data_IF_214434889952
#
_entry.id   IF_214434889952
#
_cell.length_a   1.000
_cell.length_b   1.000
_cell.length_c   1.000
_cell.angle_alpha   90.00
_cell.angle_beta   90.00
_cell.angle_gamma   90.00
#
_symmetry.space_group_name_H-M   'P 1'
#
loop_
_entity.id
_entity.type
_entity.pdbx_description
1 polymer ?
#
# COMPACT_ATOMS: atom_id res chain seq x y z
N UNK A 1 49.42 -16.49 36.77
CA UNK A 1 49.68 -15.89 35.86
C UNK A 1 48.23 -16.31 34.90
N UNK A 2 47.20 -14.98 34.83
CA UNK A 2 46.17 -16.22 34.10
C UNK A 2 44.78 -14.59 34.40
N UNK A 3 45.52 -13.83 33.63
CA UNK A 3 44.48 -11.83 34.09
C UNK A 3 43.24 -12.89 32.87
N UNK A 4 42.31 -12.48 33.33
CA UNK A 4 40.97 -12.87 32.66
C UNK A 4 40.46 -11.35 32.44
N UNK A 5 41.31 -11.13 31.19
CA UNK A 5 40.42 -9.90 30.17
C UNK A 5 38.76 -10.09 30.31
N UNK A 6 38.23 -8.54 30.38
CA UNK A 6 37.08 -7.93 30.10
C UNK A 6 36.49 -8.49 29.09
N UNK A 7 35.44 -9.60 29.42
CA UNK A 7 34.44 -10.22 28.00
C UNK A 7 33.92 -8.80 27.51
N UNK A 8 33.94 -9.00 25.87
CA UNK A 8 33.53 -8.11 25.13
C UNK A 8 32.00 -7.65 25.58
N UNK A 9 32.04 -6.62 25.92
CA UNK A 9 30.31 -6.06 25.70
C UNK A 9 29.76 -6.23 25.07
N UNK A 10 28.88 -6.80 24.49
CA UNK A 10 27.84 -7.08 23.21
C UNK A 10 27.36 -5.62 22.79
N UNK A 11 27.81 -5.49 21.08
CA UNK A 11 27.87 -4.71 20.32
C UNK A 11 26.35 -4.34 20.55
N UNK A 12 25.64 -3.10 20.63
CA UNK A 12 24.58 -2.96 20.22
C UNK A 12 24.14 -3.20 18.84
N UNK A 13 24.04 -4.09 18.10
CA UNK A 13 23.84 -4.60 16.36
C UNK A 13 22.15 -3.16 16.24
N UNK A 14 22.65 -2.84 15.52
CA UNK A 14 21.87 -1.81 14.81
C UNK A 14 20.10 -2.33 14.88
N UNK A 15 19.22 -1.54 15.97
CA UNK A 15 17.80 -1.77 15.70
C UNK A 15 17.33 -2.37 14.25
N UNK A 16 17.16 -3.46 14.08
CA UNK A 16 16.68 -3.93 13.08
C UNK A 16 15.58 -3.72 12.31
N UNK A 17 15.47 -2.23 11.78
CA UNK A 17 14.53 -1.53 11.69
C UNK A 17 13.34 -2.34 10.87
N UNK A 18 11.53 -2.77 11.49
CA UNK A 18 10.41 -3.07 10.80
C UNK A 18 10.57 -3.16 9.28
N UNK A 19 10.28 -4.33 8.90
CA UNK A 19 9.25 -4.29 7.49
C UNK A 19 7.99 -3.10 7.51
N UNK A 20 7.95 -2.61 6.59
CA UNK A 20 6.81 -1.46 6.10
C UNK A 20 5.85 -2.54 5.89
N UNK A 21 4.56 -2.74 6.41
CA UNK A 21 3.48 -3.34 6.03
C UNK A 21 2.38 -3.03 5.39
N UNK A 22 2.00 -3.62 4.65
CA UNK A 22 0.98 -3.29 3.57
C UNK A 22 -0.36 -4.24 3.57
N UNK A 23 -1.82 -3.23 3.61
CA UNK A 23 -2.56 -4.28 3.38
C UNK A 23 -3.01 -4.45 1.74
N UNK A 24 -2.69 -5.78 1.01
CA UNK A 24 -2.80 -5.75 -0.23
C UNK A 24 -4.09 -5.92 -0.77
N UNK A 25 -4.85 -5.39 -1.50
CA UNK A 25 -5.98 -5.26 -2.15
C UNK A 25 -6.44 -5.87 -3.99
N UNK A 26 -7.01 -6.66 -3.91
CA UNK A 26 -6.86 -7.07 -5.48
C UNK A 26 -7.81 -6.71 -6.44
N UNK A 27 -7.26 -7.19 -7.34
CA UNK A 27 -8.34 -6.33 -8.36
C UNK A 27 -9.84 -7.20 -8.20
N UNK A 28 -10.34 -6.26 -9.65
CA UNK A 28 -12.04 -6.62 -9.70
C UNK A 28 -12.02 -8.56 -10.17
N UNK A 29 -12.92 -8.89 -9.56
CA UNK A 29 -13.22 -10.46 -9.33
C UNK A 29 -11.87 -11.43 -9.70
N UNK A 30 -11.06 -11.45 -8.84
CA UNK A 30 -9.73 -12.19 -8.49
C UNK A 30 -9.94 -12.36 -6.87
N UNK A 31 -9.19 -12.57 -6.31
CA UNK A 31 -9.01 -13.06 -4.98
C UNK A 31 -7.04 -12.16 -4.26
N UNK A 32 -7.02 -12.46 -3.18
CA UNK A 32 -6.08 -11.96 -2.39
C UNK A 32 -4.95 -13.33 -2.60
N UNK A 33 -5.35 -14.67 -2.64
CA UNK A 33 -4.86 -15.53 -2.92
C UNK A 33 -4.05 -14.98 -4.95
N UNK A 34 -4.93 -15.04 -5.25
CA UNK A 34 -4.57 -14.45 -6.87
C UNK A 34 -3.42 -13.35 -7.05
N UNK A 35 -3.70 -12.34 -6.43
CA UNK A 35 -2.90 -11.08 -6.24
C UNK A 35 -1.16 -11.80 -5.43
N UNK A 36 -1.48 -12.11 -4.62
CA UNK A 36 -0.53 -12.75 -3.83
C UNK A 36 0.62 -13.77 -4.73
N UNK A 37 0.13 -14.88 -5.26
CA UNK A 37 0.83 -15.30 -6.46
C UNK A 37 1.33 -14.29 -7.42
N UNK A 38 0.79 -13.62 -8.26
CA UNK A 38 1.09 -12.54 -9.20
C UNK A 38 2.30 -11.36 -8.72
N UNK A 39 2.09 -10.91 -7.35
CA UNK A 39 3.03 -10.13 -6.69
C UNK A 39 4.48 -11.19 -6.19
N UNK A 40 4.54 -11.85 -5.41
CA UNK A 40 5.41 -13.03 -4.95
C UNK A 40 6.45 -13.65 -6.20
N UNK A 41 5.25 -14.02 -7.15
CA UNK A 41 6.03 -14.80 -8.41
C UNK A 41 6.48 -13.90 -9.60
N UNK A 42 5.87 -12.40 -9.12
CA UNK A 42 6.58 -11.41 -10.39
C UNK A 42 7.76 -11.05 -10.12
N UNK A 43 7.85 -10.96 -8.39
CA UNK A 43 8.52 -9.15 -8.14
C UNK A 43 10.04 -9.97 -7.52
N UNK A 44 11.11 -8.88 -7.45
CA UNK A 44 12.02 -10.08 -7.11
C UNK A 44 12.22 -10.24 -5.58
N UNK A 45 12.95 -11.11 -5.24
CA UNK A 45 13.40 -11.34 -3.69
C UNK A 45 13.75 -10.74 -2.87
N UNK A 46 14.65 -9.49 -3.65
CA UNK A 46 15.04 -8.57 -2.78
C UNK A 46 14.13 -7.32 -2.79
N UNK A 47 13.28 -7.69 -3.35
CA UNK A 47 11.83 -6.47 -3.43
C UNK A 47 10.95 -7.15 -1.78
N UNK A 48 10.73 -8.23 -2.47
CA UNK A 48 9.28 -8.42 -1.68
C UNK A 48 9.77 -8.96 -0.18
N UNK A 49 11.41 -9.18 0.00
CA UNK A 49 11.75 -9.56 1.53
C UNK A 49 11.70 -8.77 2.16
N UNK A 50 11.51 -7.46 1.95
CA UNK A 50 11.82 -5.71 2.13
C UNK A 50 10.43 -5.41 2.58
N UNK A 51 9.60 -6.25 2.38
CA UNK A 51 7.81 -5.66 2.82
C UNK A 51 7.32 -6.74 3.73
N UNK A 52 6.39 -6.62 4.04
CA UNK A 52 5.55 -7.40 4.71
C UNK A 52 3.77 -7.15 4.15
N UNK A 53 3.75 -8.14 3.76
CA UNK A 53 2.60 -8.14 2.66
C UNK A 53 1.02 -9.07 3.18
N UNK A 54 0.04 -8.50 3.50
CA UNK A 54 -0.87 -8.86 3.66
C UNK A 54 -1.93 -9.19 2.70
N UNK A 55 -2.55 -10.19 2.07
CA UNK A 55 -3.23 -10.35 1.35
C UNK A 55 -4.80 -10.54 1.46
N UNK A 56 -5.75 -9.64 1.24
CA UNK A 56 -7.02 -9.82 1.95
C UNK A 56 -8.15 -9.93 0.61
N UNK A 57 -8.99 -11.16 1.21
CA UNK A 57 -10.40 -11.38 -0.05
C UNK A 57 -11.09 -10.09 0.42
N UNK A 58 -11.77 -9.66 -0.84
CA UNK A 58 -12.85 -8.66 -0.85
C UNK A 58 -14.04 -9.27 0.13
N UNK A 59 -15.20 -8.26 0.64
CA UNK A 59 -16.10 -9.07 1.45
C UNK A 59 -17.39 -9.69 0.33
N UNK A 60 -17.67 -8.98 -1.62
CA UNK A 60 -19.03 -10.12 -1.77
C UNK A 60 -18.19 -11.01 -2.89
N UNK A 61 -18.62 -12.24 -2.98
CA UNK A 61 -18.25 -12.96 -4.08
C UNK A 61 -18.69 -11.94 -5.17
N UNK A 62 -17.89 -12.58 -6.27
CA UNK A 62 -17.90 -12.41 -7.63
C UNK A 62 -19.56 -12.56 -8.27
N UNK A 63 -20.08 -11.25 -8.86
CA UNK A 63 -21.67 -11.40 -9.50
C UNK A 63 -21.86 -12.00 -10.94
N UNK A 64 -20.64 -12.07 -11.91
CA UNK A 64 -20.08 -12.53 -13.10
C UNK A 64 -18.51 -13.13 -13.46
N UNK A 65 -18.05 -13.60 -14.75
CA UNK A 65 -17.04 -14.36 -14.86
C UNK A 65 -16.04 -12.92 -14.60
N UNK A 66 -14.92 -14.12 -14.25
CA UNK A 66 -13.74 -13.65 -14.15
C UNK A 66 -12.41 -13.36 -15.50
N UNK A 67 -11.86 -12.18 -15.59
CA UNK A 67 -11.06 -12.29 -16.86
C UNK A 67 -9.74 -13.35 -16.48
N UNK A 68 -9.21 -14.02 -14.80
CA UNK A 68 -8.33 -14.99 -14.81
C UNK A 68 -8.87 -16.07 -14.64
N UNK A 69 -10.43 -16.42 -15.09
CA UNK A 69 -10.43 -17.99 -15.20
C UNK A 69 -10.01 -18.90 -16.51
N UNK A 70 -9.80 -20.31 -16.02
CA UNK A 70 -9.24 -20.34 -16.31
C UNK A 70 -7.39 -20.47 -16.23
N UNK A 71 -6.81 -19.70 -15.87
CA UNK A 71 -5.71 -19.40 -15.39
C UNK A 71 -5.60 -19.77 -13.53
N UNK A 72 -6.80 -18.92 -13.21
CA UNK A 72 -6.46 -19.07 -11.81
C UNK A 72 -7.48 -19.63 -11.48
N UNK A 73 -8.15 -20.73 -10.44
CA UNK A 73 -9.58 -21.26 -10.13
C UNK A 73 -10.12 -19.81 -9.41
N UNK A 74 -11.50 -20.52 -9.22
CA UNK A 74 -11.91 -19.79 -8.04
C UNK A 74 -12.02 -19.95 -6.53
N UNK A 75 -12.22 -19.09 -5.64
CA UNK A 75 -13.30 -17.71 -5.34
C UNK A 75 -12.61 -16.89 -6.00
N UNK A 76 -13.70 -15.79 -6.60
CA UNK A 76 -13.31 -14.36 -6.64
C UNK A 76 -14.44 -13.65 -6.13
N UNK A 77 -13.51 -12.50 -5.86
CA UNK A 77 -14.29 -11.41 -5.45
C UNK A 77 -14.43 -10.39 -5.81
N UNK A 78 -14.98 -9.11 -5.12
CA UNK A 78 -15.31 -7.52 -5.75
C UNK A 78 -15.12 -6.99 -4.28
N UNK A 79 -14.68 -5.69 -4.16
CA UNK A 79 -14.72 -4.41 -3.61
C UNK A 79 -15.88 -4.07 -2.98
N UNK A 80 -16.39 -3.28 -4.50
CA UNK A 80 -17.89 -3.37 -4.77
C UNK A 80 -18.37 -3.38 -5.84
N UNK A 81 -19.70 -3.35 -5.72
CA UNK A 81 -19.87 -3.52 -7.15
C UNK A 81 -20.56 -1.97 -8.58
N UNK A 82 -20.51 -2.37 -9.24
CA UNK A 82 -20.32 -0.71 -10.04
C UNK A 82 -21.87 -1.25 -10.94
N UNK A 83 -22.17 -0.28 -11.30
CA UNK A 83 -23.23 -0.28 -13.21
C UNK A 83 -22.44 0.05 -14.38
N UNK A 84 -22.46 -0.54 -15.26
CA UNK A 84 -22.30 -0.36 -16.69
C UNK A 84 -21.49 0.45 -17.08
N UNK A 85 -21.77 2.05 -16.71
CA UNK A 85 -21.59 3.04 -17.05
C UNK A 85 -20.94 3.66 -15.75
N UNK A 86 -20.24 2.87 -14.74
CA UNK A 86 -19.32 2.91 -13.54
C UNK A 86 -20.15 4.27 -12.68
N UNK A 87 -21.28 4.66 -12.79
CA UNK A 87 -22.09 5.81 -12.05
C UNK A 87 -22.53 5.38 -10.65
N UNK A 88 -22.97 4.17 -10.48
CA UNK A 88 -23.71 3.64 -9.64
C UNK A 88 -23.02 2.64 -8.70
N UNK A 89 -22.73 2.87 -7.41
CA UNK A 89 -21.56 2.30 -6.74
C UNK A 89 -22.98 1.14 -5.36
N UNK A 90 -22.98 0.05 -6.08
CA UNK A 90 -23.12 -1.24 -4.59
C UNK A 90 -22.01 -1.34 -3.66
N UNK A 91 -22.66 -1.37 -2.74
CA UNK A 91 -21.81 -2.18 -1.30
C UNK A 91 -20.60 -1.47 -1.21
N UNK A 92 -20.36 0.17 -1.51
CA UNK A 92 -19.45 1.31 -1.46
C UNK A 92 -18.79 1.33 0.32
N UNK A 93 -19.71 1.72 0.45
CA UNK A 93 -19.83 2.18 2.38
C UNK A 93 -19.66 1.16 3.21
N UNK A 94 -19.97 -0.04 2.74
CA UNK A 94 -19.86 -1.44 3.58
C UNK A 94 -18.53 -2.29 3.23
N UNK A 95 -17.95 -2.08 2.00
CA UNK A 95 -16.57 -2.30 2.03
C UNK A 95 -15.45 -1.04 2.36
N UNK A 96 -15.66 -0.20 2.21
CA UNK A 96 -14.81 1.23 3.37
C UNK A 96 -15.02 0.50 4.87
N UNK A 97 -16.09 0.42 4.97
CA UNK A 97 -16.11 -0.49 6.79
C UNK A 97 -15.58 -1.65 6.84
N UNK A 98 -15.51 -2.55 5.97
CA UNK A 98 -14.76 -3.78 5.99
C UNK A 98 -13.23 -3.96 5.67
N UNK A 99 -12.49 -2.75 4.95
CA UNK A 99 -11.17 -2.49 5.23
C UNK A 99 -11.05 -1.84 6.23
N UNK A 100 -11.74 -0.83 7.14
CA UNK A 100 -11.38 -0.75 8.69
C UNK A 100 -12.07 -1.24 9.29
N UNK A 101 -12.22 -2.29 9.23
CA UNK A 101 -12.08 -3.65 10.30
C UNK A 101 -11.16 -4.91 9.97
N UNK A 102 -10.62 -5.05 8.76
CA UNK A 102 -9.27 -5.46 8.52
C UNK A 102 -8.19 -4.66 9.04
N UNK A 103 -8.13 -3.70 8.90
CA UNK A 103 -7.10 -2.65 9.85
C UNK A 103 -6.72 -2.53 10.94
N UNK A 104 -7.99 -2.80 11.50
CA UNK A 104 -8.31 -2.77 13.16
C UNK A 104 -7.80 -4.02 13.98
N UNK A 105 -8.36 -5.18 12.91
CA UNK A 105 -8.31 -6.91 13.49
C UNK A 105 -6.65 -7.44 13.42
N UNK A 106 -6.00 -6.97 11.73
CA UNK A 106 -5.01 -7.72 11.10
C UNK A 106 -3.87 -6.23 11.41
N UNK A 107 -3.64 -5.06 11.78
CA UNK A 107 -3.17 -4.10 11.98
C UNK A 107 -1.62 -4.09 13.20
N UNK A 108 -0.97 -2.97 12.96
CA UNK A 108 -0.93 -1.94 12.26
C UNK A 108 -0.64 -2.30 10.85
N UNK A 109 -1.28 -0.98 10.22
CA UNK A 109 -0.43 -1.73 8.68
C UNK A 109 -0.28 -0.24 8.37
N UNK A 110 0.84 0.35 7.67
CA UNK A 110 1.47 1.28 7.42
C UNK A 110 1.13 1.82 6.14
N UNK A 111 0.97 1.17 5.53
CA UNK A 111 -0.08 1.78 3.77
C UNK A 111 -0.64 0.32 3.40
N UNK A 112 -1.43 1.14 1.68
CA UNK A 112 -2.30 0.11 1.02
C UNK A 112 -1.61 -0.22 -0.07
N UNK A 113 -1.29 -1.90 -0.53
CA UNK A 113 -1.49 -1.91 -2.30
C UNK A 113 -2.42 -2.45 -3.04
N UNK A 114 -2.48 -1.86 -4.00
CA UNK A 114 -3.43 -2.46 -4.42
C UNK A 114 -3.46 -2.63 -6.29
N UNK A 115 -4.19 -3.40 -7.12
CA UNK A 115 -4.23 -3.74 -7.94
C UNK A 115 -5.61 -3.40 -8.65
N UNK A 116 -5.78 -2.96 -9.88
CA UNK A 116 -7.33 -2.98 -10.67
C UNK A 116 -7.93 -1.70 -9.63
N UNK A 117 -9.15 -2.21 -9.32
CA UNK A 117 -10.29 -2.11 -8.28
C UNK A 117 -9.63 -1.88 -6.89
N UNK A 118 -9.00 -2.69 -6.37
CA UNK A 118 -8.19 -2.25 -5.29
C UNK A 118 -6.99 -1.76 -5.55
N UNK A 119 -6.52 -0.92 -6.49
CA UNK A 119 -5.96 -0.03 -7.12
C UNK A 119 -6.13 1.60 -6.37
N UNK A 120 -7.70 1.29 -6.87
CA UNK A 120 -8.39 2.55 -7.49
C UNK A 120 -9.08 2.82 -5.44
N UNK A 121 -9.14 1.79 -5.07
CA UNK A 121 -9.51 2.00 -3.54
C UNK A 121 -7.66 2.75 -2.83
N UNK A 122 -7.35 1.33 -3.32
CA UNK A 122 -6.17 2.26 -2.50
C UNK A 122 -5.43 3.79 -3.03
N UNK A 123 -5.71 4.41 -3.78
CA UNK A 123 -5.35 5.77 -4.06
C UNK A 123 -6.60 6.46 -3.48
N UNK A 124 -7.81 6.28 -3.60
CA UNK A 124 -8.70 7.36 -2.76
C UNK A 124 -8.41 7.37 -1.40
N UNK A 125 -8.59 6.11 -0.53
CA UNK A 125 -8.57 6.45 0.56
C UNK A 125 -7.67 6.93 1.48
N UNK A 126 -6.62 7.34 0.79
CA UNK A 126 -5.57 8.25 1.95
C UNK A 126 -6.60 9.50 1.71
N UNK A 127 -6.72 10.21 0.69
CA UNK A 127 -7.65 11.20 0.65
C UNK A 127 -9.17 11.33 1.81
N UNK A 128 -9.67 10.62 1.74
CA UNK A 128 -10.94 10.36 2.36
C UNK A 128 -10.68 10.36 3.88
N UNK A 129 -9.71 9.61 4.20
CA UNK A 129 -9.02 9.36 5.57
C UNK A 129 -8.64 10.69 6.02
N UNK A 130 -7.94 11.81 5.22
CA UNK A 130 -7.50 12.80 5.31
C UNK A 130 -8.75 14.08 5.66
N UNK A 131 -9.74 13.69 5.17
CA UNK A 131 -11.17 14.13 5.41
C UNK A 131 -12.19 13.56 6.37
N UNK A 132 -11.80 12.46 7.09
CA UNK A 132 -12.42 11.94 8.32
C UNK A 132 -13.87 11.05 7.54
N UNK A 133 -13.48 10.72 6.24
CA UNK A 133 -14.94 10.28 5.85
C UNK A 133 -14.92 8.49 5.33
N UNK A 134 -13.30 8.01 5.39
CA UNK A 134 -13.47 6.63 5.49
C UNK A 134 -12.28 6.13 6.44
N UNK A 135 -11.70 5.08 7.34
CA UNK A 135 -10.41 4.63 7.63
C UNK A 135 -10.25 5.82 9.20
N UNK A 136 -11.16 6.30 10.04
CA UNK A 136 -10.88 7.40 10.88
C UNK A 136 -11.13 6.36 12.13
N UNK A 137 -11.13 5.33 12.59
CA UNK A 137 -10.80 4.53 13.47
C UNK A 137 -8.94 4.11 13.63
N UNK A 138 -8.75 3.68 12.48
CA UNK A 138 -7.38 3.29 12.10
C UNK A 138 -5.91 4.38 12.17
N UNK A 139 -5.13 4.21 12.39
CA UNK A 139 -3.49 5.17 12.01
C UNK A 139 -4.05 5.50 10.52
N UNK A 140 -3.13 6.78 10.01
CA UNK A 140 -2.90 7.46 9.26
C UNK A 140 -2.44 6.38 7.89
N UNK A 141 -2.82 6.46 6.61
CA UNK A 141 -1.98 5.85 5.81
C UNK A 141 -0.76 6.68 5.47
N UNK A 142 0.65 5.87 5.21
CA UNK A 142 1.79 6.48 4.92
C UNK A 142 2.40 6.53 3.80
N UNK A 143 1.71 5.25 3.20
CA UNK A 143 2.63 4.96 1.50
C UNK A 143 1.58 4.06 1.02
N UNK A 144 1.31 4.40 -0.16
CA UNK A 144 1.07 3.56 -1.21
C UNK A 144 1.56 3.16 -2.14
N UNK A 145 1.06 1.94 -2.71
CA UNK A 145 1.50 1.26 -3.93
C UNK A 145 0.02 0.83 -4.66
N UNK A 146 0.28 1.53 -5.36
CA UNK A 146 -0.58 1.96 -6.81
C UNK A 146 -0.55 0.82 -8.14
N UNK A 147 -1.09 -0.08 -8.45
CA UNK A 147 -1.11 -0.96 -9.81
C UNK A 147 -2.19 -0.72 -10.61
N UNK A 148 -1.79 -0.53 -12.10
CA UNK A 148 -3.25 -0.33 -12.85
C UNK A 148 -3.96 0.26 -12.01
N UNK A 149 -4.04 1.46 -11.71
CA UNK A 149 -4.90 2.67 -10.63
C UNK A 149 -5.53 3.24 -11.37
N UNK A 150 -6.59 4.17 -11.37
CA UNK A 150 -7.54 5.11 -11.86
C UNK A 150 -7.80 5.81 -10.56
N UNK A 151 -8.76 7.46 -10.94
CA UNK A 151 -9.30 7.88 -10.24
C UNK A 151 -11.24 7.27 -10.09
N UNK A 152 -12.05 7.21 -9.33
CA UNK A 152 -13.16 6.59 -9.48
C UNK A 152 -14.23 7.83 -10.12
N UNK A 153 -14.50 6.85 -10.92
CA UNK A 153 -15.47 7.71 -12.11
C UNK A 153 -16.51 8.90 -11.17
N UNK A 154 -16.82 7.77 -10.24
CA UNK A 154 -18.13 9.27 -9.66
C UNK A 154 -17.85 10.72 -9.10
N UNK A 155 -18.07 11.71 -10.00
CA UNK A 155 -17.56 12.58 -9.70
C UNK A 155 -17.99 13.42 -7.94
N UNK A 156 -18.29 12.84 -7.26
CA UNK A 156 -18.69 13.18 -5.66
C UNK A 156 -17.89 12.62 -5.10
N UNK A 157 -17.57 11.37 -5.69
CA UNK A 157 -16.45 10.37 -4.22
C UNK A 157 -15.25 11.06 -4.79
N UNK A 158 -14.93 11.14 -6.46
CA UNK A 158 -13.96 11.61 -7.13
C UNK A 158 -13.31 13.15 -6.10
N UNK A 159 -14.12 13.94 -5.84
CA UNK A 159 -14.40 15.27 -4.91
C UNK A 159 -13.58 15.29 -3.70
N UNK A 160 -13.89 14.25 -3.20
CA UNK A 160 -14.13 13.86 -2.02
C UNK A 160 -12.54 13.42 -1.34
N UNK A 161 -11.92 12.47 -2.07
CA UNK A 161 -11.35 11.38 -2.24
C UNK A 161 -9.35 12.53 -2.85
N UNK A 162 -9.95 13.67 -4.13
CA UNK A 162 -8.78 14.11 -4.83
C UNK A 162 -9.11 15.25 -4.88
N UNK A 163 -9.57 15.74 -4.12
CA UNK A 163 -10.14 17.21 -3.95
C UNK A 163 -8.81 18.34 -3.62
N UNK A 164 -7.99 17.65 -2.47
CA UNK A 164 -7.17 18.01 -2.28
C UNK A 164 -5.76 17.17 -3.00
N UNK A 165 -4.66 17.43 -3.24
CA UNK A 165 -3.43 16.33 -3.35
C UNK A 165 -3.06 15.55 -1.79
N UNK A 166 -2.73 14.15 -2.60
CA UNK A 166 -2.53 13.46 -1.20
C UNK A 166 -0.95 13.67 -1.37
N UNK A 167 -0.65 13.95 0.03
CA UNK A 167 0.96 14.24 0.77
C UNK A 167 1.23 12.77 1.02
N UNK A 168 0.71 11.36 1.21
CA UNK A 168 0.95 9.63 1.31
C UNK A 168 1.99 9.50 -0.39
N UNK A 169 2.99 9.47 0.15
CA UNK A 169 4.14 9.27 -1.15
C UNK A 169 3.43 7.53 -1.58
N UNK A 170 4.05 8.08 -2.87
CA UNK A 170 3.01 6.87 -3.71
C UNK A 170 4.10 6.00 -4.55
N UNK A 171 4.05 5.11 -4.83
CA UNK A 171 4.76 4.22 -6.25
C UNK A 171 3.53 3.84 -7.14
N UNK A 172 3.20 4.64 -8.26
CA UNK A 172 2.33 3.87 -9.37
C UNK A 172 2.65 3.10 -10.69
N UNK A 173 2.33 1.95 -10.91
CA UNK A 173 2.63 0.92 -11.81
C UNK A 173 2.20 1.63 -13.22
N UNK A 174 2.00 1.75 -14.21
CA UNK A 174 1.66 2.00 -15.34
C UNK A 174 1.59 1.36 -16.40
N UNK A 175 1.00 0.52 -16.98
CA UNK A 175 1.22 -0.66 -18.40
C UNK A 175 0.77 0.42 -19.70
N UNK A 176 1.89 0.51 -20.25
CA UNK A 176 1.82 0.88 -22.13
C UNK A 176 0.81 0.40 -22.92
N UNK A 177 0.33 -0.34 -22.50
CA UNK A 177 -1.10 -1.50 -23.25
C UNK A 177 -2.07 -1.30 -22.58
N UNK A 178 -2.07 -1.06 -21.12
CA UNK A 178 -3.36 -1.07 -19.90
C UNK A 178 -4.41 -0.30 -20.36
N UNK A 179 -5.70 -0.44 -20.58
CA UNK A 179 -6.55 0.31 -21.11
C UNK A 179 -6.93 1.73 -20.08
N UNK A 180 -6.56 1.38 -18.85
CA UNK A 180 -6.83 2.23 -17.88
C UNK A 180 -5.60 3.26 -17.69
N UNK A 181 -4.50 2.76 -18.47
CA UNK A 181 -3.46 4.32 -18.34
C UNK A 181 -3.60 4.94 -18.20
N UNK A 182 -4.10 5.66 -19.27
CA UNK A 182 -4.89 7.21 -19.15
C UNK A 182 -5.39 7.69 -18.30
N UNK A 183 -6.19 7.12 -17.62
CA UNK A 183 -6.90 7.13 -16.02
C UNK A 183 -5.78 7.10 -14.76
N UNK A 184 -4.78 5.90 -15.42
CA UNK A 184 -3.64 6.34 -14.20
C UNK A 184 -2.84 7.46 -14.34
N UNK A 185 -2.45 7.91 -15.83
CA UNK A 185 -1.91 9.19 -15.87
C UNK A 185 -2.56 10.16 -15.25
N UNK A 186 -3.87 10.39 -15.69
CA UNK A 186 -4.34 11.36 -14.82
C UNK A 186 -4.06 11.30 -13.27
N UNK A 187 -4.44 9.88 -12.80
CA UNK A 187 -4.48 9.92 -11.21
C UNK A 187 -3.20 10.27 -10.79
N UNK A 188 -2.16 10.27 -11.30
CA UNK A 188 -0.62 11.04 -10.37
C UNK A 188 -1.09 12.48 -10.27
N UNK A 189 -1.90 13.25 -11.03
CA UNK A 189 -1.75 14.45 -10.60
C UNK A 189 -2.63 14.92 -9.09
N UNK A 190 -3.33 13.79 -8.94
CA UNK A 190 -3.65 14.06 -7.13
C UNK A 190 -2.83 13.42 -6.70
N UNK A 191 -1.41 13.10 -6.66
CA UNK A 191 -0.51 12.66 -5.55
C UNK A 191 0.52 13.92 -5.53
N UNK A 192 1.10 13.92 -4.67
CA UNK A 192 2.47 15.38 -4.29
C UNK A 192 3.62 13.94 -4.36
N UNK A 193 4.41 15.03 -5.66
CA UNK A 193 5.62 13.76 -5.94
C UNK A 193 5.90 12.48 -6.29
N UNK A 194 4.83 11.83 -7.00
CA UNK A 194 4.52 10.78 -7.58
C UNK A 194 5.59 9.83 -8.23
N UNK A 195 6.29 8.51 -7.47
CA UNK A 195 7.16 7.67 -8.28
C UNK A 195 6.20 6.92 -9.03
N UNK A 196 6.91 6.64 -10.53
CA UNK A 196 6.22 5.93 -11.65
C UNK A 196 7.19 5.14 -11.87
N UNK A 197 6.60 3.74 -11.91
CA UNK A 197 7.63 2.76 -12.82
C UNK A 197 6.13 2.56 -13.52
N UNK A 198 6.63 2.21 -15.37
CA UNK A 198 5.90 1.99 -16.38
C UNK A 198 6.62 0.92 -16.89
N UNK A 199 5.44 0.08 -17.55
CA UNK A 199 5.84 -1.24 -18.28
C UNK A 199 5.39 -1.99 -19.59
N UNK A 200 5.70 -2.53 -20.40
CA UNK A 200 5.66 -2.76 -21.69
C UNK A 200 4.12 -3.55 -21.91
N UNK A 201 3.34 -3.82 -20.81
CA UNK A 201 2.15 -4.72 -20.73
C UNK A 201 0.89 -4.56 -20.32
N UNK A 202 0.24 -4.78 -20.50
CA UNK A 202 -1.57 -4.57 -20.69
C UNK A 202 -1.66 -4.67 -19.21
N UNK A 203 -3.23 -4.68 -18.80
CA UNK A 203 -3.32 -4.79 -16.98
C UNK A 203 -3.45 -6.02 -16.42
N UNK A 204 -2.15 -6.19 -15.57
CA UNK A 204 -1.74 -7.03 -14.84
C UNK A 204 -0.58 -6.26 -13.93
N UNK A 205 -0.58 -7.19 -13.29
CA UNK A 205 0.99 -7.32 -12.02
C UNK A 205 2.06 -7.18 -12.72
N UNK A 206 3.09 -6.30 -13.01
CA UNK A 206 4.10 -6.00 -13.93
C UNK A 206 5.38 -7.28 -12.79
N UNK A 207 5.88 -7.86 -13.86
CA UNK A 207 7.51 -8.39 -13.60
C UNK A 207 8.31 -6.97 -13.13
N UNK A 208 9.53 -6.69 -12.00
CA UNK A 208 10.18 -6.13 -12.01
C UNK A 208 11.53 -6.65 -12.68
N UNK A 209 11.76 -6.36 -13.81
CA UNK A 209 13.07 -7.16 -14.43
C UNK A 209 14.20 -5.87 -15.10
N UNK A 210 13.46 -4.76 -15.40
CA UNK A 210 14.07 -3.67 -16.04
C UNK A 210 14.70 -3.02 -15.10
N UNK A 211 16.15 -2.79 -15.25
CA UNK A 211 17.03 -1.81 -14.06
C UNK A 211 16.34 -0.53 -13.76
N UNK A 212 15.92 0.10 -14.80
CA UNK A 212 15.40 1.99 -14.05
C UNK A 212 13.88 1.27 -13.47
N UNK A 213 13.28 0.24 -13.38
CA UNK A 213 12.11 -0.12 -12.73
C UNK A 213 12.40 -0.20 -11.50
N UNK A 214 13.44 -1.20 -11.17
CA UNK A 214 14.56 -1.43 -10.12
C UNK A 214 14.87 -0.64 -9.63
N UNK A 215 15.43 0.41 -9.66
CA UNK A 215 15.79 1.55 -9.56
C UNK A 215 14.93 2.63 -8.89
N UNK A 216 13.92 2.86 -9.48
CA UNK A 216 12.88 3.51 -9.01
C UNK A 216 11.82 2.51 -8.08
N UNK A 217 12.04 1.21 -8.02
CA UNK A 217 11.46 0.52 -6.26
C UNK A 217 12.37 0.17 -5.49
N UNK A 218 14.08 0.46 -5.63
CA UNK A 218 14.88 0.54 -4.91
C UNK A 218 14.44 1.96 -4.35
N UNK A 219 14.46 2.95 -4.66
CA UNK A 219 14.16 4.18 -4.71
C UNK A 219 12.93 4.32 -3.56
N UNK A 220 11.62 3.93 -3.90
CA UNK A 220 10.95 4.01 -3.09
C UNK A 220 10.68 3.02 -1.71
N UNK A 221 11.47 2.32 -1.63
CA UNK A 221 11.63 1.57 -0.16
C UNK A 221 12.52 1.91 0.60
N UNK A 222 13.78 2.53 0.05
CA UNK A 222 14.33 2.68 0.85
C UNK A 222 14.08 4.25 1.49
N UNK A 223 13.19 4.90 0.72
CA UNK A 223 12.53 6.13 1.59
C UNK A 223 11.74 5.67 2.49
N UNK A 224 10.94 4.86 2.36
CA UNK A 224 10.31 4.31 3.49
C UNK A 224 11.09 4.06 4.50
N UNK A 225 12.33 2.64 4.32
CA UNK A 225 13.06 2.76 5.76
C UNK A 225 13.65 3.72 6.25
N UNK A 226 13.79 4.69 5.42
CA UNK A 226 14.32 6.26 6.20
C UNK A 226 13.53 6.75 6.81
N UNK A 227 12.04 7.30 6.58
CA UNK A 227 10.95 7.50 7.03
C UNK A 227 10.67 6.17 8.05
N UNK A 228 10.72 4.80 8.01
CA UNK A 228 10.17 4.49 9.45
C UNK A 228 11.62 4.46 10.49
N UNK A 229 12.62 4.54 9.86
CA UNK A 229 13.74 4.81 10.93
C UNK A 229 13.67 6.03 11.87
N UNK A 230 13.16 7.15 10.52
CA UNK A 230 12.69 8.34 11.53
C UNK A 230 12.10 8.34 12.94
N UNK A 231 10.59 7.85 12.52
CA UNK A 231 9.53 7.65 13.24
C UNK A 231 9.88 6.56 14.23
N UNK A 232 11.39 5.98 14.58
CA UNK A 232 11.50 5.10 15.49
C UNK A 232 12.12 5.61 16.37
N UNK A 233 13.01 7.16 15.82
CA UNK A 233 13.96 7.69 16.65
C UNK A 233 13.25 9.25 17.09
N UNK A 234 12.36 8.97 16.80
CA UNK A 234 11.03 10.53 17.34
C UNK A 234 10.60 9.74 18.74
N UNK A 235 9.87 8.75 18.40
CA UNK A 235 9.29 7.36 19.24
C UNK A 235 10.41 7.24 20.87
N UNK A 236 11.38 7.23 20.32
CA UNK A 236 12.49 6.78 21.62
C UNK A 236 13.04 8.04 21.93
N UNK A 237 12.81 9.30 21.42
CA UNK A 237 13.41 10.35 21.80
C UNK A 237 11.91 10.98 22.89
N UNK A 238 10.68 11.05 22.83
CA UNK A 238 9.64 11.60 23.60
C UNK A 238 9.39 10.42 24.45
N UNK A 239 9.95 8.94 24.66
CA UNK A 239 9.98 8.09 25.85
C UNK A 239 11.45 8.37 26.74
N UNK A 240 12.41 9.23 26.57
CA UNK A 240 14.31 9.69 27.39
C UNK A 240 13.13 10.22 28.74
N UNK A 241 13.55 9.78 29.96
CA UNK A 241 13.24 10.74 30.87
C UNK A 241 13.84 11.91 31.43
N UNK A 242 12.97 12.96 31.36
CA UNK A 242 13.71 14.51 32.03
C UNK A 242 14.62 14.52 33.13
N UNK A 243 16.29 14.19 32.44
CA UNK A 243 16.55 14.39 34.14
C UNK A 243 16.71 15.82 34.25
N UNK A 244 15.98 15.71 35.15
CA UNK A 244 15.72 17.14 36.52
C UNK A 244 16.97 17.12 37.04
N UNK A 245 18.01 18.06 36.37
CA UNK A 245 18.99 18.13 37.73
C UNK A 245 18.68 18.85 38.69
N UNK A 246 18.07 18.51 40.19
CA UNK A 246 18.13 18.79 41.21
C UNK A 246 19.41 19.62 41.49
N UNK A 247 19.70 20.58 40.98
CA UNK A 247 21.13 21.35 41.48
C UNK A 247 20.65 21.81 43.19
N UNK A 248 21.05 21.21 43.94
CA UNK A 248 21.26 21.24 45.37
C UNK A 248 22.54 22.19 45.42
N UNK A 249 22.19 23.51 46.35
CA UNK A 249 23.20 24.56 46.69
C UNK A 249 23.86 23.81 47.54
#
# INVERSE_FOLDING_TARGET
MGSIGPEPVPEITAKTSRKPRFLCLHGFRTSGAIMEKQVIGKWPRHVTSRLDLFFADAPFPAEGSSDVEGIFPPPYYEWFQFSEDFMDYRNFDECLAYIEDLMIKHGPFDGLMGFSQGAILSAALPGLQARGLALTKVPKIKWVVIISGAVLPKPEVAEKAFGTKIECRSLHFLGEEDFLKIHGEKLLKSFVDPLVIRHPKGHTVPKLVDENSLETMDTFLSMIESDIAKIVNDLAEEQSPIIECSVSI
#
